data_IF_907377296317
#
_entry.id   IF_907377296317
#
_cell.length_a   1.000
_cell.length_b   1.000
_cell.length_c   1.000
_cell.angle_alpha   90.00
_cell.angle_beta   90.00
_cell.angle_gamma   90.00
#
_symmetry.space_group_name_H-M   'P 1'
#
loop_
_entity.id
_entity.type
_entity.pdbx_description
1 polymer ?
#
# COMPACT_ATOMS: atom_id res chain seq x y z
N UNK A 1 -2.95 -6.02 -12.07
CA UNK A 1 -2.15 -5.53 -11.27
C UNK A 1 -0.90 -4.24 -11.28
N UNK A 2 -1.00 -3.38 -11.32
CA UNK A 2 0.37 -2.12 -11.10
C UNK A 2 1.30 -2.84 -11.43
N UNK A 3 2.48 -2.40 -12.09
CA UNK A 3 3.76 -2.57 -12.17
C UNK A 3 4.12 -1.63 -10.93
N UNK A 4 5.35 -2.40 -10.36
CA UNK A 4 6.17 -1.95 -9.74
C UNK A 4 6.24 -0.86 -9.58
N UNK A 5 6.37 0.30 -8.72
CA UNK A 5 6.34 1.61 -8.80
C UNK A 5 6.85 2.17 -7.37
N UNK A 6 7.47 3.12 -7.44
CA UNK A 6 8.45 4.04 -5.69
C UNK A 6 7.29 5.62 -5.47
N UNK A 7 7.16 5.15 -4.02
CA UNK A 7 6.54 6.04 -3.18
C UNK A 7 7.54 7.07 -2.38
N UNK A 8 7.57 8.18 -2.13
CA UNK A 8 8.13 8.83 -0.66
C UNK A 8 7.20 8.81 0.44
N UNK A 9 8.12 8.01 1.42
CA UNK A 9 7.61 7.77 2.87
C UNK A 9 8.50 8.17 3.93
N UNK A 10 8.33 9.68 4.41
CA UNK A 10 8.85 10.09 5.77
C UNK A 10 10.24 10.46 5.19
N UNK A 11 10.17 10.96 4.10
CA UNK A 11 11.65 11.57 2.86
C UNK A 11 12.56 10.64 2.39
N UNK A 12 12.16 9.29 2.78
CA UNK A 12 12.73 7.90 1.96
C UNK A 12 12.02 7.49 0.77
N UNK A 13 12.82 6.96 -0.11
CA UNK A 13 11.97 6.34 -0.89
C UNK A 13 11.57 4.95 -0.64
N UNK A 14 10.61 4.30 -1.24
CA UNK A 14 10.20 3.25 -0.98
C UNK A 14 9.19 2.16 -2.56
N UNK A 15 9.87 1.11 -2.43
CA UNK A 15 9.63 0.22 -3.75
C UNK A 15 8.06 -0.31 -3.28
N UNK A 16 6.97 0.42 -4.11
CA UNK A 16 5.58 -0.62 -3.81
C UNK A 16 5.49 -1.56 -4.98
N UNK A 17 5.27 -2.92 -4.46
CA UNK A 17 5.04 -4.17 -5.38
C UNK A 17 3.44 -4.40 -5.09
N UNK A 18 2.49 -4.98 -6.27
CA UNK A 18 1.30 -5.22 -6.30
C UNK A 18 1.04 -6.85 -5.96
N UNK A 19 0.50 -7.63 -4.87
CA UNK A 19 0.49 -8.87 -5.44
C UNK A 19 -0.74 -9.39 -4.92
N UNK A 20 -1.68 -10.86 -5.30
CA UNK A 20 -2.93 -11.19 -4.94
C UNK A 20 -2.74 -12.31 -4.46
N UNK A 21 -3.38 -12.49 -3.60
CA UNK A 21 -3.58 -13.81 -2.63
C UNK A 21 -5.08 -13.57 -2.15
N UNK A 22 -4.76 -15.10 -2.46
CA UNK A 22 -6.38 -15.70 -2.40
C UNK A 22 -7.71 -14.64 -2.21
N UNK A 23 -7.60 -14.06 -3.60
CA UNK A 23 -8.66 -12.88 -4.14
C UNK A 23 -8.11 -11.53 -3.07
N UNK A 24 -7.39 -11.42 -2.19
CA UNK A 24 -7.05 -9.98 -1.57
C UNK A 24 -5.81 -9.55 -2.28
N UNK A 25 -5.99 -8.18 -2.61
CA UNK A 25 -4.85 -7.18 -3.31
C UNK A 25 -3.77 -7.24 -2.07
N UNK A 26 -2.67 -7.35 -1.98
CA UNK A 26 -1.76 -6.90 -1.21
C UNK A 26 -0.83 -6.19 -1.83
N UNK A 27 0.01 -4.95 -1.16
CA UNK A 27 0.93 -4.36 -1.70
C UNK A 27 2.32 -4.38 -0.61
N UNK A 28 3.42 -4.69 -1.17
CA UNK A 28 4.59 -4.85 -0.45
C UNK A 28 5.62 -3.53 -0.51
N UNK A 29 5.50 -3.01 1.00
CA UNK A 29 6.55 -1.98 0.73
C UNK A 29 7.88 -2.02 0.93
N UNK A 30 8.75 -2.07 -0.05
CA UNK A 30 10.75 -2.05 0.79
C UNK A 30 10.87 -0.88 0.99
N UNK A 31 11.48 -0.10 2.17
CA UNK A 31 11.91 0.95 2.29
C UNK A 31 13.55 0.61 1.28
N UNK A 32 14.09 1.74 1.48
CA UNK A 32 15.11 1.98 1.43
C UNK A 32 16.01 2.12 2.87
N UNK A 33 16.73 1.15 3.41
CA UNK A 33 17.47 1.38 4.52
C UNK A 33 17.07 -0.13 5.46
N UNK A 34 17.42 -0.25 6.95
CA UNK A 34 17.35 -1.08 7.57
C UNK A 34 15.83 -1.31 8.15
N UNK A 35 14.50 -0.27 7.64
CA UNK A 35 13.28 -0.41 8.17
C UNK A 35 12.91 -2.43 7.41
N UNK A 36 11.91 -2.80 8.41
CA UNK A 36 11.02 -4.06 7.91
C UNK A 36 10.29 -3.56 6.89
N UNK A 37 10.28 -4.48 5.84
CA UNK A 37 9.21 -4.32 4.87
C UNK A 37 7.58 -4.07 5.64
N UNK A 38 7.02 -3.95 4.55
CA UNK A 38 5.38 -3.88 5.49
C UNK A 38 4.36 -3.97 4.05
N UNK A 39 3.70 -4.93 4.42
CA UNK A 39 2.91 -5.65 3.64
C UNK A 39 1.43 -4.87 4.55
N UNK A 40 0.76 -4.52 3.40
CA UNK A 40 -1.23 -3.95 3.18
C UNK A 40 -1.60 -4.85 2.77
N UNK A 41 -2.81 -4.16 3.15
CA UNK A 41 -3.76 -4.74 2.79
C UNK A 41 -5.15 -3.95 2.85
N UNK A 42 -6.02 -3.92 1.60
CA UNK A 42 -7.90 -2.76 1.90
C UNK A 42 -8.47 -4.15 2.43
N UNK A 43 -9.08 -3.94 4.60
CA UNK A 43 -10.12 -4.74 4.85
C UNK A 43 -11.49 -4.21 4.65
N UNK A 44 -11.96 -4.41 4.70
CA UNK A 44 -13.64 -4.36 4.70
C UNK A 44 -14.33 -4.87 5.81
N UNK A 45 -15.27 -4.14 6.61
CA UNK A 45 -16.96 -4.58 7.72
C UNK A 45 -17.54 -5.06 6.86
N UNK A 46 -18.26 -5.62 7.51
CA UNK A 46 -19.64 -6.17 6.66
C UNK A 46 -20.20 -5.21 6.56
N UNK A 47 -19.99 -3.83 6.82
CA UNK A 47 -21.08 -2.53 6.69
C UNK A 47 -20.28 -2.13 5.16
N UNK A 48 -19.60 -2.31 4.62
CA UNK A 48 -19.27 -1.75 3.82
C UNK A 48 -17.61 -0.59 4.24
N UNK A 49 -17.47 -0.89 5.30
CA UNK A 49 -16.26 0.44 5.57
C UNK A 49 -14.78 -0.37 5.39
N UNK A 50 -14.21 0.42 4.09
CA UNK A 50 -13.23 0.14 3.82
C UNK A 50 -11.91 0.90 4.65
N UNK A 51 -10.51 0.29 5.26
CA UNK A 51 -9.32 0.94 5.54
C UNK A 51 -8.08 0.11 5.49
N UNK A 52 -7.41 0.68 5.10
CA UNK A 52 -5.62 0.26 5.23
C UNK A 52 -5.10 -0.69 6.27
N UNK A 53 -4.67 -1.68 6.28
CA UNK A 53 -4.28 -2.80 7.53
C UNK A 53 -2.97 -2.80 7.44
N UNK A 54 -1.79 -3.17 8.15
CA UNK A 54 -0.73 -4.15 7.85
C UNK A 54 -0.87 -5.75 8.42
N UNK A 55 -0.17 -6.39 7.62
CA UNK A 55 0.02 -7.84 7.30
C UNK A 55 1.51 -8.49 7.92
N UNK A 56 1.56 -8.78 9.01
CA UNK A 56 0.97 -9.04 10.18
C UNK A 56 0.70 -7.64 10.67
N UNK A 57 -0.68 -7.79 11.76
CA UNK A 57 -1.01 -6.73 12.59
C UNK A 57 -0.02 -5.81 13.29
N UNK A 58 -0.13 -4.90 13.51
CA UNK A 58 1.05 -3.91 14.56
C UNK A 58 1.23 -2.75 13.99
N UNK A 59 1.30 -2.44 12.93
CA UNK A 59 1.84 -1.58 11.94
C UNK A 59 0.58 -0.69 11.33
N UNK A 60 -0.66 0.19 11.83
CA UNK A 60 -1.48 0.42 11.27
C UNK A 60 -1.47 1.30 11.00
N UNK A 61 -0.61 2.27 11.85
CA UNK A 61 -0.32 4.13 11.28
C UNK A 61 -0.01 4.25 9.94
N UNK A 62 1.27 3.02 10.48
CA UNK A 62 2.17 3.12 8.92
C UNK A 62 1.53 2.59 7.68
N UNK A 63 0.33 1.61 7.92
CA UNK A 63 -0.43 1.04 6.61
C UNK A 63 -1.47 2.35 6.16
N UNK A 64 -2.47 3.28 7.30
CA UNK A 64 -3.04 4.14 7.14
C UNK A 64 -2.20 4.88 6.00
N UNK A 65 -1.19 5.72 6.91
CA UNK A 65 -0.21 6.26 5.66
C UNK A 65 0.01 6.21 4.60
N UNK A 66 0.90 5.16 4.39
CA UNK A 66 1.49 4.61 2.96
C UNK A 66 0.32 4.17 2.28
N UNK A 67 -0.51 3.75 2.79
CA UNK A 67 -1.74 3.21 1.81
C UNK A 67 -2.44 4.47 0.67
N UNK A 68 -2.23 5.57 1.78
CA UNK A 68 -3.28 6.74 1.34
C UNK A 68 -2.08 7.16 0.25
N UNK A 69 -1.14 6.91 0.18
CA UNK A 69 0.31 6.98 -0.82
C UNK A 69 -0.15 6.77 -2.11
N UNK A 70 0.21 5.54 -1.82
CA UNK A 70 -0.48 3.91 -3.02
C UNK A 70 -1.70 4.44 -3.67
N UNK A 71 -2.92 4.77 -2.80
CA UNK A 71 -3.63 4.80 -3.44
C UNK A 71 -4.03 6.75 -4.64
N UNK A 72 -3.37 7.40 -3.65
CA UNK A 72 -2.89 8.93 -4.41
C UNK A 72 -2.38 8.64 -5.63
N UNK A 73 -1.27 7.64 -5.65
CA UNK A 73 -0.38 6.76 -6.75
C UNK A 73 -1.33 6.74 -7.64
N UNK A 74 -2.21 5.45 -7.80
CA UNK A 74 -3.02 4.72 -8.48
C UNK A 74 -3.91 5.50 -9.53
N UNK A 75 -4.74 6.72 -8.15
CA UNK A 75 -5.67 7.48 -8.47
C UNK A 75 -4.83 8.46 -9.52
N UNK A 76 -3.78 8.89 -9.65
CA UNK A 76 -3.26 9.72 -10.17
C UNK A 76 -2.97 9.43 -11.72
N UNK A 77 -2.29 8.23 -11.85
CA UNK A 77 -2.06 7.76 -12.84
C UNK A 77 -3.05 6.93 -13.77
N UNK A 78 -4.09 6.56 -13.24
CA UNK A 78 -5.39 6.57 -14.01
C UNK A 78 -5.98 7.75 -14.81
N UNK A 79 -5.56 9.09 -14.00
CA UNK A 79 -6.45 10.11 -14.67
C UNK A 79 -5.47 10.43 -16.11
N UNK A 80 -4.47 10.51 -15.99
CA UNK A 80 -2.93 10.56 -16.70
C UNK A 80 -3.64 9.82 -18.10
N UNK A 81 -4.16 8.42 -17.96
CA UNK A 81 -3.89 7.53 -18.79
C UNK A 81 -5.83 7.50 -19.55
N UNK A 82 -6.49 8.54 -19.02
CA UNK A 82 -8.26 8.56 -19.14
C UNK A 82 -8.27 9.96 -20.18
#
# INVERSE_FOLDING_TARGET
MEAPFDIEYEGSPARVSEHELQEMRIFRITFTGPRKPLVITVAETPGGKKWWTSVPQGRQKEAEEVGRLIADYIRAKRKEKG
#
